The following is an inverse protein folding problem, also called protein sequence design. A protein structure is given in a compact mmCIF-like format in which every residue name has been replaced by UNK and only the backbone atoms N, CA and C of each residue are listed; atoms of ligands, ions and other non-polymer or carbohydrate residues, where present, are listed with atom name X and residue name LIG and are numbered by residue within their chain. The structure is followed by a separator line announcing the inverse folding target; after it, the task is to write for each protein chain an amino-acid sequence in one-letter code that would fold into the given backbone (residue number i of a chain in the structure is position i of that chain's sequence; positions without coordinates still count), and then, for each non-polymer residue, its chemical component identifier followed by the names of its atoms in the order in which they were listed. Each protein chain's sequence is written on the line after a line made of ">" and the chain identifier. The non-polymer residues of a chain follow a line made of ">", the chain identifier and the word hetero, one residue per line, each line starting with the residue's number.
data_IF_994741614694
#
_entry.id   IF_994741614694
#
_cell.length_a   1.000
_cell.length_b   1.000
_cell.length_c   1.000
_cell.angle_alpha   90.00
_cell.angle_beta   90.00
_cell.angle_gamma   90.00
#
_symmetry.space_group_name_H-M   'P 1'
#
loop_
_entity.id
_entity.type
_entity.pdbx_description
1 polymer ?
#
# COMPACT_ATOMS: atom_id res chain seq x y z
N UNK A 1 7.55 15.04 10.29
CA UNK A 1 6.38 15.40 11.13
C UNK A 1 6.61 17.11 11.62
N UNK A 2 8.34 17.56 11.71
CA UNK A 2 8.27 18.91 11.68
C UNK A 2 7.39 19.66 11.27
N UNK A 3 7.48 19.82 9.78
CA UNK A 3 6.85 20.62 9.03
C UNK A 3 5.00 20.27 9.26
N UNK A 4 4.40 19.09 9.59
CA UNK A 4 3.27 19.00 10.45
C UNK A 4 3.17 19.85 11.96
N UNK A 5 4.23 19.82 12.44
CA UNK A 5 3.85 20.44 13.89
C UNK A 5 3.72 22.17 13.71
N UNK A 6 4.58 22.46 12.82
CA UNK A 6 4.44 23.75 12.07
C UNK A 6 3.24 24.09 11.64
N UNK A 7 2.18 23.29 10.86
CA UNK A 7 0.88 23.23 10.35
C UNK A 7 -0.09 23.30 11.75
N UNK A 8 0.06 22.03 12.61
CA UNK A 8 -0.53 22.73 13.82
C UNK A 8 -0.76 23.64 14.77
N UNK A 9 0.80 24.38 15.16
CA UNK A 9 0.66 25.87 15.80
C UNK A 9 0.08 26.66 15.05
N UNK A 10 -0.26 26.57 13.90
CA UNK A 10 -0.89 27.70 13.00
C UNK A 10 -2.50 27.31 13.08
N UNK A 11 -2.95 26.24 13.80
CA UNK A 11 -4.24 26.02 14.28
C UNK A 11 -4.95 25.43 12.92
N UNK A 12 -4.27 24.50 12.23
CA UNK A 12 -4.52 23.56 10.88
C UNK A 12 -4.80 22.00 11.93
N UNK A 13 -5.43 21.39 11.43
CA UNK A 13 -5.78 19.92 11.71
C UNK A 13 -4.90 19.01 11.06
N UNK A 14 -4.01 18.14 11.62
CA UNK A 14 -2.68 17.67 10.82
C UNK A 14 -3.03 16.35 11.36
N UNK A 15 -3.04 15.05 10.16
CA UNK A 15 -2.52 13.92 10.34
C UNK A 15 -1.38 13.67 9.64
N UNK A 16 -0.24 12.56 10.01
CA UNK A 16 0.12 11.81 8.91
C UNK A 16 0.17 11.04 8.83
N UNK A 17 0.32 10.06 7.66
CA UNK A 17 -0.26 9.13 7.30
C UNK A 17 1.13 8.21 6.68
N UNK A 18 1.53 7.11 7.22
CA UNK A 18 3.09 6.84 6.51
C UNK A 18 3.08 5.30 6.69
N UNK A 19 3.96 4.83 5.81
CA UNK A 19 4.62 3.19 6.77
C UNK A 19 4.76 3.01 7.36
N UNK A 20 4.41 1.36 7.74
CA UNK A 20 5.02 1.02 9.09
C UNK A 20 6.10 0.00 8.98
N UNK A 21 7.13 0.20 7.81
CA UNK A 21 7.99 -0.88 7.57
C UNK A 21 9.22 0.18 8.48
N UNK A 22 9.20 1.43 8.78
CA UNK A 22 10.23 1.96 9.52
C UNK A 22 9.60 2.43 10.99
N UNK A 23 10.72 2.23 11.73
CA UNK A 23 10.24 3.16 12.94
C UNK A 23 10.63 5.07 12.83
N UNK A 24 9.67 5.40 13.34
CA UNK A 24 9.74 7.04 13.50
C UNK A 24 10.48 7.23 14.22
N UNK A 25 11.16 8.53 13.73
CA UNK A 25 11.96 9.32 15.15
C UNK A 25 11.35 8.94 16.66
N UNK A 26 11.14 8.87 17.15
CA UNK A 26 10.11 8.24 18.96
C UNK A 26 10.18 10.13 19.58
N UNK A 27 11.11 10.67 19.81
CA UNK A 27 10.99 12.03 20.18
C UNK A 27 10.55 12.90 19.05
N UNK A 28 10.51 12.88 17.75
CA UNK A 28 9.37 13.96 16.91
C UNK A 28 8.19 13.34 16.93
N UNK A 29 7.60 12.27 17.00
CA UNK A 29 6.10 11.32 16.99
C UNK A 29 5.84 11.41 17.71
N UNK A 30 6.51 11.55 19.51
CA UNK A 30 5.65 12.38 20.91
C UNK A 30 5.87 13.93 20.69
N UNK A 31 6.10 14.91 20.38
CA UNK A 31 6.13 16.07 19.85
C UNK A 31 5.52 16.53 19.48
N UNK A 32 5.22 15.75 18.25
CA UNK A 32 3.63 16.13 17.21
C UNK A 32 2.59 15.29 17.69
N UNK A 33 2.17 14.09 18.14
CA UNK A 33 1.41 13.79 18.82
C UNK A 33 0.67 14.86 20.07
N UNK A 34 1.67 15.50 20.76
CA UNK A 34 1.69 16.56 22.13
C UNK A 34 1.20 17.53 21.63
N UNK A 35 1.37 18.09 20.54
CA UNK A 35 1.15 18.78 19.59
C UNK A 35 -0.60 18.97 19.23
N UNK A 36 -1.19 17.79 19.35
CA UNK A 36 -2.64 17.99 18.72
C UNK A 36 -2.50 17.15 17.75
N UNK A 37 -1.37 16.78 16.77
CA UNK A 37 -1.11 15.50 15.88
C UNK A 37 -1.58 14.17 15.73
N UNK A 38 -2.19 14.23 14.61
CA UNK A 38 -2.48 12.36 14.46
C UNK A 38 -1.59 11.59 13.54
N UNK A 39 -1.13 10.42 13.90
CA UNK A 39 -0.30 9.54 13.19
C UNK A 39 -1.19 8.46 12.70
N UNK A 40 -1.43 8.06 11.73
CA UNK A 40 -1.69 6.87 11.33
C UNK A 40 -0.90 6.28 10.36
N UNK A 41 -1.14 4.69 10.48
CA UNK A 41 0.11 3.68 9.97
C UNK A 41 -0.67 2.63 9.15
N UNK A 42 -0.11 2.24 8.66
CA UNK A 42 -0.65 1.05 8.32
C UNK A 42 -0.11 -0.54 9.29
N UNK A 43 -0.77 -1.48 9.13
CA UNK A 43 -0.39 -2.66 10.13
C UNK A 43 1.38 -3.01 10.52
N UNK A 44 2.06 -3.29 11.32
CA UNK A 44 3.07 -2.90 11.68
C UNK A 44 4.07 -4.19 11.13
N UNK A 45 5.45 -3.34 9.99
CA UNK A 45 6.22 -3.92 9.15
C UNK A 45 5.52 -3.66 7.82
N UNK A 46 4.17 -3.14 7.35
CA UNK A 46 3.82 -3.31 6.03
C UNK A 46 3.85 -1.88 5.39
N UNK A 47 4.08 -1.69 4.18
CA UNK A 47 4.20 -0.37 3.75
C UNK A 47 2.48 -0.38 2.94
N UNK A 48 2.06 0.62 1.74
CA UNK A 48 1.08 0.47 1.33
C UNK A 48 0.59 -0.61 0.27
N UNK A 49 2.31 -1.00 -0.64
CA UNK A 49 2.01 -1.97 -1.56
C UNK A 49 1.89 -3.49 -0.62
N UNK A 50 2.07 -3.60 0.38
CA UNK A 50 2.10 -4.82 0.81
C UNK A 50 0.54 -5.20 1.57
N UNK A 51 -0.07 -3.99 1.86
CA UNK A 51 -1.42 -3.66 2.51
C UNK A 51 -2.29 -4.01 0.81
N UNK A 52 -1.59 -3.51 -0.06
CA UNK A 52 -3.27 -3.74 -0.78
C UNK A 52 -2.87 -5.23 -1.17
N UNK A 53 -1.84 -5.69 -1.47
CA UNK A 53 -1.44 -7.21 -2.17
C UNK A 53 -1.71 -8.02 -1.01
N UNK A 54 -2.03 -7.85 0.14
CA UNK A 54 -2.20 -8.95 0.83
C UNK A 54 -3.53 -8.89 1.23
N UNK A 55 -4.51 -7.73 1.29
CA UNK A 55 -5.75 -8.06 1.91
C UNK A 55 -6.64 -7.57 0.93
N UNK A 56 -6.58 -7.01 -0.20
CA UNK A 56 -8.12 -6.73 -1.02
C UNK A 56 -8.25 -8.05 -2.01
N UNK A 57 -9.41 -8.14 -2.19
CA UNK A 57 -9.80 -9.54 -2.77
C UNK A 57 -9.24 -9.95 -3.99
N UNK A 58 -9.08 -11.20 -4.22
CA UNK A 58 -8.44 -11.56 -5.08
C UNK A 58 -8.57 -11.05 -7.23
N UNK A 59 -10.38 -10.91 -7.01
CA UNK A 59 -10.35 -9.63 -8.29
C UNK A 59 -9.99 -8.09 -8.38
N UNK A 60 -9.69 -7.52 -7.03
CA UNK A 60 -8.92 -6.62 -7.16
C UNK A 60 -7.12 -6.38 -7.48
N UNK A 61 -6.58 -7.82 -6.68
CA UNK A 61 -5.37 -8.52 -7.09
C UNK A 61 -5.04 -8.33 -8.24
N UNK A 62 -6.18 -9.09 -9.32
CA UNK A 62 -6.13 -9.14 -10.87
C UNK A 62 -6.15 -8.10 -11.26
N UNK A 63 -7.09 -6.76 -11.09
CA UNK A 63 -6.95 -5.47 -12.11
C UNK A 63 -5.76 -4.87 -11.63
N UNK A 64 -4.87 -5.08 -10.15
CA UNK A 64 -3.91 -4.60 -9.81
C UNK A 64 -2.63 -4.79 -10.47
N UNK A 65 -2.54 -6.19 -11.06
CA UNK A 65 -1.66 -7.01 -12.08
C UNK A 65 -1.79 -6.44 -13.66
N UNK A 66 -2.95 -6.57 -13.55
CA UNK A 66 -3.46 -6.02 -15.31
C UNK A 66 -2.96 -4.83 -15.10
N UNK A 67 -3.22 -3.68 -14.20
CA UNK A 67 -2.89 -1.90 -14.22
C UNK A 67 -1.03 -1.84 -14.30
N UNK A 68 0.00 -2.75 -13.45
CA UNK A 68 1.03 -2.96 -13.31
C UNK A 68 1.35 -3.17 -14.22
N UNK A 69 1.37 -4.26 -15.27
CA UNK A 69 1.83 -4.40 -16.57
C UNK A 69 1.39 -3.49 -17.45
N UNK A 70 0.42 -2.55 -17.61
CA UNK A 70 -0.23 -1.37 -18.58
C UNK A 70 1.33 -0.23 -18.21
N UNK A 71 1.46 -0.40 -17.11
CA UNK A 71 2.39 0.88 -16.52
C UNK A 71 3.86 0.33 -17.06
N UNK A 72 4.28 -0.76 -16.60
CA UNK A 72 5.83 -1.21 -16.32
C UNK A 72 5.96 -2.55 -17.33
N UNK A 73 4.96 -3.01 -17.94
CA UNK A 73 5.07 -4.06 -18.93
C UNK A 73 5.57 -5.54 -17.87
N UNK A 74 4.76 -6.69 -18.62
CA UNK A 74 5.12 -8.12 -17.98
C UNK A 74 6.41 -8.61 -17.54
N UNK A 75 7.33 -7.75 -18.47
CA UNK A 75 8.58 -8.11 -18.19
C UNK A 75 9.75 -8.02 -17.19
N UNK A 76 9.36 -6.49 -16.81
CA UNK A 76 9.74 -6.19 -15.63
C UNK A 76 9.07 -6.60 -14.62
N UNK A 77 7.98 -6.61 -14.56
CA UNK A 77 7.02 -7.39 -13.45
C UNK A 77 7.41 -8.73 -13.53
N UNK A 78 7.80 -10.03 -14.06
CA UNK A 78 8.57 -10.88 -14.17
C UNK A 78 10.14 -10.67 -13.75
N UNK A 79 10.66 -9.62 -13.92
CA UNK A 79 11.84 -9.47 -13.43
C UNK A 79 12.29 -9.01 -11.98
N UNK A 80 11.40 -8.70 -11.38
CA UNK A 80 11.14 -8.04 -10.42
C UNK A 80 10.45 -9.33 -9.01
N UNK A 81 9.33 -10.10 -9.83
CA UNK A 81 8.96 -11.29 -9.06
C UNK A 81 10.51 -12.27 -8.73
N UNK A 82 10.93 -12.61 -9.95
CA UNK A 82 12.03 -13.83 -9.70
C UNK A 82 13.37 -13.08 -8.70
N UNK A 83 13.69 -11.62 -8.93
CA UNK A 83 14.30 -11.01 -7.90
C UNK A 83 14.17 -11.04 -6.75
N UNK A 84 12.58 -11.42 -6.28
CA UNK A 84 12.21 -11.42 -4.60
C UNK A 84 12.08 -12.99 -4.45
N UNK A 85 11.64 -13.51 -5.77
CA UNK A 85 11.84 -15.26 -5.11
C UNK A 85 13.02 -16.00 -5.67
N UNK A 86 14.36 -15.06 -5.67
CA UNK A 86 15.12 -15.91 -5.85
C UNK A 86 15.05 -16.80 -6.82
N UNK A 87 14.27 -16.35 -8.45
CA UNK A 87 14.29 -17.39 -9.41
C UNK A 87 13.22 -18.48 -9.04
N UNK A 88 12.72 -18.48 -7.94
CA UNK A 88 12.14 -19.64 -8.16
C UNK A 88 10.63 -19.50 -8.43
N UNK A 89 9.92 -18.06 -8.66
CA UNK A 89 8.62 -17.98 -9.09
C UNK A 89 8.73 -17.14 -10.06
N UNK A 90 7.99 -17.23 -11.36
CA UNK A 90 7.92 -16.04 -12.42
C UNK A 90 6.23 -15.73 -12.22
N UNK A 91 5.79 -14.61 -13.35
CA UNK A 91 4.67 -13.99 -13.18
C UNK A 91 3.64 -14.92 -14.24
N UNK A 92 4.22 -15.91 -14.86
CA UNK A 92 3.30 -17.17 -15.78
C UNK A 92 3.05 -17.45 -14.28
N UNK A 93 3.61 -18.30 -13.68
CA UNK A 93 3.46 -19.09 -12.03
C UNK A 93 2.39 -18.80 -11.33
N UNK A 94 2.68 -17.52 -11.44
CA UNK A 94 1.71 -16.45 -10.21
C UNK A 94 -0.10 -17.16 -11.33
N UNK A 95 0.01 -16.34 -12.38
CA UNK A 95 -1.15 -16.29 -13.10
C UNK A 95 -1.89 -17.87 -13.40
N UNK A 96 -0.69 -18.78 -13.52
CA UNK A 96 -1.42 -20.55 -13.70
C UNK A 96 -1.77 -20.71 -11.98
N UNK A 97 -1.01 -20.53 -11.19
CA UNK A 97 -1.58 -20.69 -10.12
C UNK A 97 -2.63 -20.01 -9.75
N UNK A 98 -3.13 -18.72 -9.83
CA UNK A 98 -4.29 -17.67 -9.78
C UNK A 98 -5.62 -18.66 -9.91
N UNK A 99 -5.36 -19.62 -11.27
CA UNK A 99 -6.72 -20.23 -12.07
C UNK A 99 -7.16 -21.54 -10.94
N UNK A 100 -6.20 -21.99 -10.29
CA UNK A 100 -6.25 -22.96 -9.53
C UNK A 100 -6.12 -23.33 -8.02
N UNK A 101 -5.38 -22.54 -7.10
CA UNK A 101 -6.01 -22.13 -5.87
C UNK A 101 -6.06 -20.59 -5.12
N UNK A 102 -6.24 -19.77 -6.15
CA UNK A 102 -5.90 -18.68 -5.99
C UNK A 102 -4.99 -17.75 -5.35
N UNK A 103 -4.89 -16.71 -4.70
CA UNK A 103 -3.92 -16.31 -4.15
C UNK A 103 -2.99 -16.30 -2.92
N UNK A 104 -2.63 -17.67 -3.05
CA UNK A 104 -2.10 -17.98 -1.57
C UNK A 104 -0.95 -16.92 -0.67
N UNK A 105 -1.07 -17.02 0.40
CA UNK A 105 -0.84 -15.70 1.86
C UNK A 105 0.75 -15.51 0.97
N UNK A 106 1.68 -16.32 0.78
CA UNK A 106 2.78 -16.31 0.35
C UNK A 106 2.99 -15.37 -1.15
N UNK A 107 2.31 -15.59 -2.16
CA UNK A 107 2.31 -15.24 -3.45
C UNK A 107 1.36 -13.58 -3.41
N UNK A 108 0.78 -13.26 -2.22
CA UNK A 108 0.08 -12.09 -1.71
C UNK A 108 1.07 -10.87 -1.17
N UNK A 109 2.35 -11.99 -0.51
CA UNK A 109 3.74 -10.72 -0.36
C UNK A 109 4.79 -11.02 -0.76
N UNK A 110 4.80 -11.80 -1.77
CA UNK A 110 5.40 -11.64 -2.86
C UNK A 110 5.03 -10.87 -3.69
N UNK A 111 3.94 -10.50 -4.31
CA UNK A 111 3.43 -9.72 -5.18
C UNK A 111 3.70 -8.04 -4.41
N UNK A 112 3.25 -8.14 -3.26
CA UNK A 112 3.69 -6.60 -2.00
C UNK A 112 5.17 -5.94 -2.59
N UNK A 113 6.17 -7.14 -2.30
CA UNK A 113 7.26 -6.94 -2.16
C UNK A 113 7.96 -6.42 -3.53
N UNK A 114 7.25 -7.46 -4.31
CA UNK A 114 8.38 -6.94 -5.78
C UNK A 114 7.63 -5.76 -6.33
N UNK A 115 6.39 -5.13 -6.20
CA UNK A 115 5.73 -4.39 -6.20
C UNK A 115 6.36 -2.56 -6.08
N UNK A 116 7.03 -3.08 -4.76
CA UNK A 116 8.07 -1.51 -4.25
C UNK A 116 9.58 -2.08 -4.28
N UNK A 117 10.27 -2.59 -5.32
CA UNK A 117 11.26 -2.68 -5.76
C UNK A 117 11.67 -0.91 -5.56
N UNK A 118 12.95 -0.68 -5.07
CA UNK A 118 13.74 0.73 -4.69
C UNK A 118 13.64 1.19 -6.41
N UNK A 119 13.58 2.48 -6.98
CA UNK A 119 13.60 3.15 -8.03
C UNK A 119 12.88 2.34 -9.14
N UNK A 120 12.12 1.70 -9.36
CA UNK A 120 11.68 0.61 -10.42
C UNK A 120 10.04 0.01 -9.88
N UNK A 121 9.55 0.47 -8.66
CA UNK A 121 8.32 -0.26 -8.11
C UNK A 121 7.18 0.09 -9.19
N UNK A 122 5.71 -0.45 -9.15
CA UNK A 122 5.07 -0.38 -10.36
C UNK A 122 4.08 0.82 -10.29
N UNK A 123 3.93 1.50 -8.92
CA UNK A 123 2.66 2.11 -9.14
C UNK A 123 3.32 3.38 -8.38
N UNK A 124 4.56 3.85 -9.06
CA UNK A 124 5.55 5.05 -8.35
C UNK A 124 5.51 6.74 -8.98
N UNK A 125 4.35 6.78 -10.07
CA UNK A 125 3.40 8.01 -9.83
C UNK A 125 1.75 8.70 -8.65
N UNK A 126 2.77 10.00 -8.72
CA UNK A 126 1.22 9.88 -8.24
C UNK A 126 -0.22 9.92 -8.57
N UNK A 127 -0.15 10.46 -10.23
CA UNK A 127 -1.31 10.19 -11.25
C UNK A 127 -1.96 8.55 -11.10
N UNK A 128 -0.36 7.79 -10.96
CA UNK A 128 -1.28 6.03 -10.86
C UNK A 128 -1.54 5.56 -9.54
N UNK A 129 -0.59 6.40 -8.21
CA UNK A 129 -1.50 5.94 -6.80
C UNK A 129 -2.96 6.36 -7.08
N UNK A 130 -3.44 7.82 -8.10
CA UNK A 130 -4.53 8.41 -8.06
C UNK A 130 -5.66 7.63 -8.70
N UNK A 131 -5.27 6.98 -9.81
CA UNK A 131 -6.22 5.49 -10.54
C UNK A 131 -6.15 4.68 -10.06
N UNK A 132 -5.20 3.75 -9.54
CA UNK A 132 -5.35 2.78 -8.72
C UNK A 132 -6.11 2.47 -7.37
N UNK A 133 -6.34 3.62 -6.58
CA UNK A 133 -7.10 4.53 -5.58
C UNK A 133 -9.19 4.34 -5.61
N UNK A 134 -8.70 4.73 -7.20
CA UNK A 134 -10.13 5.38 -7.50
C UNK A 134 -10.25 4.25 -8.40
N UNK A 135 -10.43 3.81 -9.28
CA UNK A 135 -10.57 2.19 -9.72
C UNK A 135 -10.49 1.31 -9.73
N UNK A 136 -9.48 1.06 -8.35
CA UNK A 136 -9.32 -0.57 -7.99
C UNK A 136 -9.84 -0.23 -6.55
N UNK A 137 -8.77 0.34 -5.58
CA UNK A 137 -8.84 0.24 -3.83
C UNK A 137 -10.37 0.22 -3.71
N UNK A 138 -10.66 1.86 -3.96
CA UNK A 138 -12.53 2.26 -3.51
C UNK A 138 -13.26 1.36 -4.24
N UNK A 139 -13.28 1.01 -5.43
CA UNK A 139 -14.82 0.10 -5.21
C UNK A 139 -14.42 -1.48 -4.46
N UNK A 140 -13.27 -1.94 -4.39
CA UNK A 140 -13.00 -3.14 -3.30
C UNK A 140 -13.04 -2.92 -2.07
N UNK A 141 -12.92 -1.99 -1.55
CA UNK A 141 -12.91 -1.49 -0.31
C UNK A 141 -14.24 -2.35 0.65
N UNK A 142 -15.22 -2.44 0.43
CA UNK A 142 -15.81 -3.64 0.91
C UNK A 142 -15.70 -4.49 0.92
N UNK A 143 -15.10 -5.21 0.21
CA UNK A 143 -14.70 -6.67 0.31
C UNK A 143 -13.27 -6.84 0.80
N UNK A 144 -12.70 -5.99 1.19
CA UNK A 144 -10.94 -5.91 1.83
C UNK A 144 -11.21 -6.26 2.95
N UNK A 145 -10.08 -6.98 3.52
CA UNK A 145 -10.11 -7.22 4.83
C UNK A 145 -10.32 -6.47 5.98
N UNK A 146 -10.91 -6.43 7.12
CA UNK A 146 -11.29 -5.89 8.23
C UNK A 146 -9.98 -4.15 8.98
N UNK A 147 -8.73 -5.15 8.74
CA UNK A 147 -8.32 -4.12 9.42
C UNK A 147 -7.05 -3.14 8.14
N UNK A 148 -7.62 -3.59 7.10
CA UNK A 148 -7.32 -2.66 5.67
C UNK A 148 -8.26 -1.53 6.07
N UNK A 149 -9.48 -1.95 6.50
CA UNK A 149 -11.22 -1.20 6.21
C UNK A 149 -10.73 -0.45 7.25
N UNK A 150 -10.51 -0.37 8.37
CA UNK A 150 -10.22 -0.22 9.62
C UNK A 150 -9.34 1.25 9.49
N UNK A 151 -8.20 1.17 8.88
CA UNK A 151 -7.24 2.28 8.64
C UNK A 151 -7.54 3.67 7.52
N UNK A 152 -8.58 2.67 6.88
CA UNK A 152 -9.28 3.49 5.39
C UNK A 152 -10.39 4.01 5.89
N UNK A 153 -11.03 3.86 6.88
CA UNK A 153 -12.25 4.45 7.81
C UNK A 153 -11.75 5.58 8.84
N UNK A 154 -10.67 5.12 9.49
CA UNK A 154 -9.79 6.54 10.26
C UNK A 154 -9.33 7.90 9.37
N UNK A 155 -8.78 7.62 8.27
CA UNK A 155 -8.14 8.16 7.00
C UNK A 155 -9.53 9.03 6.64
N UNK A 156 -10.61 8.22 6.37
CA UNK A 156 -12.17 8.85 5.40
C UNK A 156 -12.49 10.22 6.91
N UNK A 157 -12.46 9.76 7.77
CA UNK A 157 -13.15 10.13 9.51
C UNK A 157 -12.33 11.34 9.23
N UNK A 158 -11.20 11.47 9.51
CA UNK A 158 -10.30 12.37 9.56
C UNK A 158 -10.37 13.12 8.63
N UNK A 159 -10.49 13.41 7.07
CA UNK A 159 -10.63 13.91 5.96
C UNK A 159 -12.32 14.76 5.40
N UNK A 160 -13.06 13.91 6.57
CA UNK A 160 -14.60 14.13 6.28
C UNK A 160 -15.04 15.24 7.64
N UNK A 161 -14.86 15.23 8.83
CA UNK A 161 -14.91 16.22 9.91
C UNK A 161 -14.73 17.43 9.39
N UNK A 162 -15.56 18.33 10.25
CA UNK A 162 -14.87 19.89 9.82
C UNK A 162 -14.17 20.48 10.71
#
# INVERSE_FOLDING_TARGET
>A
LIRGTALLNLGYRVMVFVDADKPSTAGLAEAFLAAGGQILTWRPGLTLEDEIFRHLSEQALDALLAKAETIVGAELMNAHIQTKSQGRVTLNDIRAKRLVDGYSPERRELLGTASRIRNSGWFKSLTTYQEVARDIVGPSLQNADPGFMAVTNQLWTFTSAP
#
